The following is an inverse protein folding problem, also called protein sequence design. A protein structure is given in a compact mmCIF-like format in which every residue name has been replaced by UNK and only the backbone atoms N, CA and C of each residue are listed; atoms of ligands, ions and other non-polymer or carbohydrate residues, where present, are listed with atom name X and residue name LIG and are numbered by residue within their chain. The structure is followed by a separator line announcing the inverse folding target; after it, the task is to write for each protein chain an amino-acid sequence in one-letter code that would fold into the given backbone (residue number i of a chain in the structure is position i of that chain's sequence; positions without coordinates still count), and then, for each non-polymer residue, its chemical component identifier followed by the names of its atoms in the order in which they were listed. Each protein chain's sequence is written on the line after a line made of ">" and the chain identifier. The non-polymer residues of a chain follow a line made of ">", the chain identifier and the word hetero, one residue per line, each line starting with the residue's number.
data_IF_067636346789
#
_entry.id   IF_067636346789
#
_cell.length_a   1.000
_cell.length_b   1.000
_cell.length_c   1.000
_cell.angle_alpha   90.00
_cell.angle_beta   90.00
_cell.angle_gamma   90.00
#
_symmetry.space_group_name_H-M   'P 1'
#
loop_
_entity.id
_entity.type
_entity.pdbx_description
1 polymer ?
#
# COMPACT_ATOMS: atom_id res chain seq x y z
N UNK A 1 -14.00 4.70 15.67
CA UNK A 1 -14.34 6.35 15.73
C UNK A 1 -13.27 6.77 14.60
N UNK A 2 -12.33 6.41 14.93
CA UNK A 2 -11.16 7.10 13.54
C UNK A 2 -11.52 6.28 12.10
N UNK A 3 -11.83 5.38 11.74
CA UNK A 3 -12.39 4.94 10.13
C UNK A 3 -14.08 5.39 9.88
N UNK A 4 -14.59 5.59 11.01
CA UNK A 4 -15.95 5.76 10.52
C UNK A 4 -16.10 7.06 10.08
N UNK A 5 -15.28 7.80 11.38
CA UNK A 5 -15.18 9.35 11.33
C UNK A 5 -14.31 9.62 9.06
N UNK A 6 -13.62 8.90 9.06
CA UNK A 6 -12.84 8.63 7.76
C UNK A 6 -13.86 8.70 6.86
N UNK A 7 -14.92 7.45 6.91
CA UNK A 7 -15.68 7.06 6.10
C UNK A 7 -16.85 8.00 5.76
N UNK A 8 -16.88 8.72 6.64
CA UNK A 8 -18.21 9.71 6.73
C UNK A 8 -17.86 11.12 5.83
N UNK A 9 -16.16 11.39 6.38
CA UNK A 9 -15.92 12.95 5.81
C UNK A 9 -15.31 12.60 3.72
N UNK A 10 -15.10 11.51 3.99
CA UNK A 10 -14.89 10.82 2.49
C UNK A 10 -15.99 11.06 1.33
N UNK A 11 -16.95 10.90 2.23
CA UNK A 11 -18.40 10.83 1.64
C UNK A 11 -18.43 11.87 0.23
N UNK A 12 -18.13 12.92 0.58
CA UNK A 12 -17.82 14.35 -0.02
C UNK A 12 -17.45 13.87 -1.67
N UNK A 13 -16.38 12.90 -2.07
CA UNK A 13 -15.83 12.55 -2.76
C UNK A 13 -16.43 11.40 -3.86
N UNK A 14 -17.53 11.02 -3.16
CA UNK A 14 -18.45 10.34 -4.01
C UNK A 14 -18.82 11.47 -5.51
N UNK A 15 -19.44 12.35 -5.02
CA UNK A 15 -19.93 13.36 -5.33
C UNK A 15 -19.40 13.42 -6.90
N UNK A 16 -17.82 14.10 -6.38
CA UNK A 16 -16.98 14.15 -7.20
C UNK A 16 -16.47 13.21 -8.23
N UNK A 17 -16.37 12.35 -8.18
CA UNK A 17 -15.97 11.01 -8.89
C UNK A 17 -16.97 10.62 -9.98
N UNK A 18 -18.70 10.84 -9.42
CA UNK A 18 -19.64 11.00 -10.46
C UNK A 18 -19.38 11.63 -11.60
N UNK A 19 -19.39 13.37 -11.13
CA UNK A 19 -19.06 14.09 -12.46
C UNK A 19 -18.20 14.53 -13.17
N UNK A 20 -16.93 13.46 -12.66
CA UNK A 20 -15.79 13.45 -13.19
C UNK A 20 -16.08 12.71 -14.41
N UNK A 21 -16.71 11.34 -13.87
CA UNK A 21 -17.26 9.98 -15.11
C UNK A 21 -18.23 10.73 -15.90
N UNK A 22 -19.28 11.68 -15.55
CA UNK A 22 -20.44 12.34 -16.49
C UNK A 22 -19.41 13.47 -17.89
N UNK A 23 -18.73 13.58 -17.09
CA UNK A 23 -17.79 14.62 -18.17
C UNK A 23 -16.76 13.84 -19.06
N UNK A 24 -16.17 13.19 -18.65
CA UNK A 24 -15.22 12.15 -19.21
C UNK A 24 -15.81 10.99 -18.81
N UNK A 25 -16.56 10.07 -20.16
CA UNK A 25 -16.84 8.74 -19.97
C UNK A 25 -15.51 7.64 -20.44
N UNK A 26 -14.47 7.86 -20.63
CA UNK A 26 -13.17 7.08 -20.65
C UNK A 26 -12.66 7.25 -19.62
N UNK A 27 -13.14 7.96 -18.57
CA UNK A 27 -12.46 7.47 -16.96
C UNK A 27 -12.73 6.37 -16.56
N UNK A 28 -11.57 5.30 -16.27
CA UNK A 28 -11.37 3.92 -16.28
C UNK A 28 -11.69 3.79 -14.69
N UNK A 29 -10.93 4.28 -13.86
CA UNK A 29 -11.07 3.64 -12.09
C UNK A 29 -10.65 5.27 -11.49
N UNK A 30 -11.53 5.63 -10.45
CA UNK A 30 -11.15 6.67 -9.74
C UNK A 30 -11.26 6.22 -8.57
N UNK A 31 -10.05 6.07 -7.82
CA UNK A 31 -9.45 5.59 -5.95
C UNK A 31 -9.13 6.59 -5.36
N UNK A 32 -8.97 6.37 -3.57
CA UNK A 32 -8.89 6.74 -2.51
C UNK A 32 -8.41 6.34 -1.39
N UNK A 33 -7.04 6.20 -1.41
CA UNK A 33 -6.46 5.00 -0.17
C UNK A 33 -6.52 6.61 0.88
N UNK A 34 -6.96 5.97 1.95
CA UNK A 34 -6.57 6.88 3.53
C UNK A 34 -5.26 6.36 4.03
N UNK A 35 -4.95 7.10 4.47
CA UNK A 35 -3.74 6.60 5.91
C UNK A 35 -4.03 6.13 6.42
N UNK A 36 -5.38 5.84 7.04
CA UNK A 36 -6.00 4.99 8.10
C UNK A 36 -6.06 3.15 7.45
N UNK A 37 -5.97 3.35 5.92
CA UNK A 37 -6.08 2.10 5.39
C UNK A 37 -7.38 1.42 4.54
N UNK A 38 -8.07 2.34 4.78
CA UNK A 38 -9.40 2.06 4.16
C UNK A 38 -9.49 2.79 2.71
N UNK A 39 -10.00 2.29 2.05
CA UNK A 39 -10.22 2.44 0.14
C UNK A 39 -11.44 2.52 -0.43
N UNK A 40 -11.54 3.89 -1.11
CA UNK A 40 -12.98 4.28 -1.90
C UNK A 40 -12.00 4.14 -3.56
N UNK A 41 -13.30 3.64 -4.21
CA UNK A 41 -13.17 3.39 -5.52
C UNK A 41 -14.53 3.40 -6.35
N UNK A 42 -14.65 4.43 -7.54
CA UNK A 42 -15.50 4.12 -8.51
C UNK A 42 -14.91 3.62 -9.78
N UNK A 43 -15.98 3.09 -10.31
CA UNK A 43 -16.72 2.46 -10.60
C UNK A 43 -17.00 1.38 -9.15
N UNK A 44 -17.84 1.55 -8.06
CA UNK A 44 -17.35 0.54 -6.82
C UNK A 44 -17.98 -0.96 -7.73
N UNK A 45 -16.35 -1.62 -7.11
CA UNK A 45 -16.52 -3.23 -7.57
C UNK A 45 -16.67 -3.96 -6.22
N UNK A 46 -17.63 -5.40 -6.64
CA UNK A 46 -17.02 -6.55 -5.53
C UNK A 46 -15.87 -6.98 -5.38
N UNK A 47 -15.41 -6.72 -4.20
CA UNK A 47 -13.74 -7.14 -4.10
C UNK A 47 -14.25 -9.24 -4.26
N UNK A 48 -13.36 -9.98 -4.84
CA UNK A 48 -13.32 -10.81 -5.02
C UNK A 48 -12.28 -11.70 -4.02
N UNK A 49 -13.12 -12.65 -2.63
CA UNK A 49 -11.98 -13.07 -2.34
C UNK A 49 -11.00 -13.74 -2.84
N UNK A 50 -9.39 -14.48 -2.23
CA UNK A 50 -8.76 -15.52 -3.10
C UNK A 50 -8.85 -16.87 -2.87
N UNK A 51 -8.46 -17.91 -3.12
CA UNK A 51 -8.84 -19.53 -2.78
C UNK A 51 -9.21 -19.68 -1.53
N UNK A 52 -8.30 -19.03 -0.27
CA UNK A 52 -8.93 -19.27 0.78
C UNK A 52 -9.80 -18.41 1.76
N UNK A 53 -10.88 -17.48 0.65
CA UNK A 53 -11.31 -16.74 1.52
C UNK A 53 -11.00 -15.66 1.41
N UNK A 54 -9.67 -15.05 1.11
CA UNK A 54 -9.28 -14.11 2.19
C UNK A 54 -9.48 -12.70 1.15
N UNK A 55 -9.38 -11.57 1.52
CA UNK A 55 -9.06 -10.22 0.49
C UNK A 55 -7.82 -9.71 1.76
N UNK A 56 -6.79 -10.23 0.63
CA UNK A 56 -5.23 -9.22 1.48
C UNK A 56 -4.93 -7.91 0.89
N UNK A 57 -5.95 -7.02 0.33
CA UNK A 57 -5.94 -5.88 -0.24
C UNK A 57 -5.34 -5.00 1.04
N UNK A 58 -4.28 -3.72 0.58
CA UNK A 58 -4.07 -2.59 1.49
C UNK A 58 -3.29 -1.57 0.18
N UNK A 59 -4.43 -0.67 0.59
CA UNK A 59 -3.63 0.35 -0.92
C UNK A 59 -2.43 1.13 -0.04
N UNK A 60 -2.47 1.35 1.19
CA UNK A 60 -0.87 1.49 1.40
C UNK A 60 0.36 1.24 1.20
N UNK A 61 0.45 -0.14 0.66
CA UNK A 61 1.41 -0.81 0.12
C UNK A 61 1.53 -1.09 -1.17
N UNK A 62 0.67 -0.60 -1.91
CA UNK A 62 0.55 -0.28 -3.68
C UNK A 62 1.77 0.63 -3.83
N UNK A 63 2.09 0.40 -4.86
CA UNK A 63 3.07 1.26 -5.73
C UNK A 63 2.78 2.47 -6.15
N UNK A 64 1.48 2.71 -6.80
CA UNK A 64 1.04 4.22 -6.79
C UNK A 64 0.65 4.84 -5.73
N UNK A 65 0.24 4.59 -4.19
CA UNK A 65 0.21 5.09 -3.36
C UNK A 65 1.58 5.34 -2.59
N UNK A 66 2.64 4.40 -2.51
CA UNK A 66 4.02 4.89 -2.08
C UNK A 66 4.65 6.20 -2.24
N UNK A 67 5.08 5.87 -3.86
CA UNK A 67 5.05 6.77 -4.99
C UNK A 67 4.58 8.07 -4.44
N UNK A 68 3.53 8.26 -4.13
CA UNK A 68 2.56 9.59 -3.88
C UNK A 68 3.07 9.76 -2.75
N UNK A 69 3.25 9.17 -1.73
CA UNK A 69 3.19 9.52 -0.14
C UNK A 69 4.71 10.01 0.32
N UNK A 70 5.74 9.26 -0.77
CA UNK A 70 7.19 9.01 -0.35
C UNK A 70 7.92 9.93 -1.55
N UNK A 71 9.23 11.06 -1.10
CA UNK A 71 10.09 10.94 -2.24
C UNK A 71 10.71 10.25 -2.13
N UNK A 72 11.90 9.90 -3.75
CA UNK A 72 12.46 8.59 -3.80
C UNK A 72 13.36 9.13 -2.84
N UNK A 73 14.16 7.90 -2.28
CA UNK A 73 15.23 7.79 -1.37
C UNK A 73 16.38 6.57 -1.09
N UNK A 74 17.20 7.22 -0.66
CA UNK A 74 18.44 6.29 -0.68
C UNK A 74 18.33 5.61 0.84
N UNK A 75 18.49 4.41 0.82
CA UNK A 75 18.42 3.32 2.04
C UNK A 75 19.29 2.06 1.96
N UNK A 76 19.77 2.01 3.42
CA UNK A 76 20.96 1.08 3.49
C UNK A 76 20.71 -0.01 4.52
N UNK A 77 20.36 -0.90 4.43
CA UNK A 77 19.46 -1.97 5.54
C UNK A 77 21.05 -2.89 6.39
N UNK A 78 21.21 -2.83 7.23
CA UNK A 78 22.18 -3.15 7.80
C UNK A 78 22.03 -4.61 8.66
N UNK A 79 22.22 -6.41 7.95
CA UNK A 79 21.99 -7.06 9.05
C UNK A 79 22.14 -7.39 9.79
N UNK A 80 22.09 -8.08 11.13
CA UNK A 80 22.61 -8.56 11.82
C UNK A 80 23.08 -10.10 11.32
N UNK A 81 24.24 -10.98 11.32
CA UNK A 81 24.31 -11.94 10.92
C UNK A 81 25.19 -12.76 11.96
N UNK A 82 25.42 -12.48 13.38
CA UNK A 82 26.05 -12.64 14.33
C UNK A 82 25.76 -14.32 14.81
N UNK A 83 26.07 -14.49 15.90
CA UNK A 83 25.72 -16.16 16.22
C UNK A 83 24.52 -16.21 17.20
N UNK A 84 24.38 -15.06 17.29
CA UNK A 84 22.76 -14.57 18.16
C UNK A 84 21.64 -15.08 17.33
N UNK A 85 21.69 -14.97 15.79
CA UNK A 85 20.51 -14.74 15.15
C UNK A 85 20.35 -16.14 14.32
N UNK A 86 21.27 -16.94 15.26
CA UNK A 86 20.55 -18.47 13.93
C UNK A 86 19.34 -19.22 14.50
N UNK A 87 18.96 -19.41 13.28
CA UNK A 87 17.37 -20.21 13.28
C UNK A 87 16.15 -18.84 12.59
N UNK A 88 15.60 -19.44 13.85
CA UNK A 88 14.32 -18.65 13.30
C UNK A 88 14.47 -17.37 12.86
N UNK A 89 15.14 -16.45 13.88
CA UNK A 89 15.41 -14.80 14.18
C UNK A 89 16.64 -14.54 12.74
N UNK A 90 17.21 -15.04 12.16
CA UNK A 90 17.70 -14.93 10.97
C UNK A 90 16.57 -15.07 9.85
N UNK A 91 15.77 -16.34 9.64
CA UNK A 91 15.03 -16.46 8.87
C UNK A 91 13.95 -15.00 9.16
N UNK A 92 13.26 -14.58 10.40
CA UNK A 92 12.40 -13.42 10.64
C UNK A 92 13.03 -12.49 9.75
N UNK A 93 14.66 -11.84 9.94
CA UNK A 93 15.36 -10.76 9.48
C UNK A 93 15.48 -10.80 7.99
N UNK A 94 15.53 -12.15 7.24
CA UNK A 94 15.20 -12.08 5.50
C UNK A 94 14.03 -11.94 5.21
N UNK A 95 12.86 -12.14 6.10
CA UNK A 95 11.68 -12.20 5.65
C UNK A 95 11.02 -10.34 5.87
N UNK A 96 11.89 -10.43 7.31
CA UNK A 96 11.15 -8.39 7.09
C UNK A 96 11.74 -7.29 6.08
N UNK A 97 13.53 -7.69 5.45
CA UNK A 97 14.09 -7.71 4.73
C UNK A 97 13.11 -7.42 3.25
N UNK A 98 13.02 -8.46 3.00
CA UNK A 98 12.22 -8.75 1.69
C UNK A 98 10.87 -8.15 2.06
N UNK A 99 10.17 -7.74 3.07
CA UNK A 99 9.03 -6.93 2.95
C UNK A 99 9.17 -5.57 2.83
N UNK A 100 10.33 -4.68 3.26
CA UNK A 100 10.98 -3.04 3.36
C UNK A 100 11.08 -2.93 1.74
N UNK A 101 11.76 -4.30 1.11
CA UNK A 101 12.08 -4.07 -0.30
C UNK A 101 10.72 -4.27 -0.97
N UNK A 102 10.03 -4.87 -0.97
CA UNK A 102 8.59 -4.83 -1.56
C UNK A 102 8.03 -3.38 -1.53
N UNK A 103 8.23 -2.31 -0.59
CA UNK A 103 7.70 -1.00 -0.64
C UNK A 103 8.74 -0.18 -0.92
N UNK A 104 9.87 -0.27 -1.74
CA UNK A 104 10.88 0.39 -2.35
C UNK A 104 10.68 0.58 -4.36
N UNK A 105 10.39 1.72 -4.46
CA UNK A 105 9.74 2.25 -5.70
C UNK A 105 11.21 1.92 -7.09
N UNK A 106 10.68 2.41 -8.19
CA UNK A 106 11.27 1.96 -8.80
C UNK A 106 12.99 3.07 -8.99
N UNK A 107 12.32 4.34 -8.40
CA UNK A 107 13.06 5.32 -8.40
C UNK A 107 13.70 5.34 -6.92
N UNK A 108 13.95 4.60 -6.07
CA UNK A 108 15.01 4.05 -4.69
C UNK A 108 16.03 3.33 -4.61
N UNK A 109 17.13 3.72 -4.29
CA UNK A 109 18.12 2.89 -4.14
C UNK A 109 18.33 2.52 -2.97
N UNK A 110 18.73 1.36 -2.95
CA UNK A 110 19.14 0.83 -1.48
C UNK A 110 20.44 -0.30 -1.91
N UNK A 111 21.29 -0.51 -0.79
CA UNK A 111 22.12 -1.35 -0.40
C UNK A 111 21.45 -2.03 1.03
N UNK A 112 22.54 -3.37 1.08
CA UNK A 112 21.88 -4.49 2.54
C UNK A 112 24.11 -4.74 2.76
N UNK A 113 23.73 -4.48 3.93
CA UNK A 113 25.50 -5.00 4.91
C UNK A 113 24.74 -5.57 5.69
N UNK A 114 25.95 -6.96 5.73
CA UNK A 114 25.24 -8.20 6.98
C UNK A 114 26.77 -8.12 7.76
#
# INVERSE_FOLDING_TARGET
>A
PEIVNGIYWSEALNKVFVDNFDRDPSLIWQYFGSAKGFFRQYPGIKWEPDENGVIAFDCRNRKWYIQAATSPKDVVILVDVSGSMKGLRLTIAKQTVSSILDTLGDDDFFNIIA
#
